data_IF_332735289415
#
_entry.id   IF_332735289415
#
_cell.length_a   1.000
_cell.length_b   1.000
_cell.length_c   1.000
_cell.angle_alpha   90.00
_cell.angle_beta   90.00
_cell.angle_gamma   90.00
#
_symmetry.space_group_name_H-M   'P 1'
#
loop_
_entity.id
_entity.type
_entity.pdbx_description
1 polymer ?
#
# COMPACT_ATOMS: atom_id res chain seq x y z
N UNK A 1 -6.08 -21.68 6.53
CA UNK A 1 -6.28 -20.81 7.56
C UNK A 1 -7.92 -20.76 7.15
N UNK A 2 -8.71 -19.94 6.47
CA UNK A 2 -10.02 -19.45 5.79
C UNK A 2 -11.14 -20.83 6.14
N UNK A 3 -10.58 -21.79 5.82
CA UNK A 3 -11.33 -23.40 5.55
C UNK A 3 -10.85 -23.79 7.13
N UNK A 4 -9.92 -23.31 8.06
CA UNK A 4 -9.72 -23.86 9.49
C UNK A 4 -10.64 -23.13 10.21
N UNK A 5 -11.00 -21.67 10.08
CA UNK A 5 -11.76 -21.10 10.61
C UNK A 5 -13.32 -21.36 10.61
N UNK A 6 -13.39 -21.71 8.64
CA UNK A 6 -14.87 -22.06 8.70
C UNK A 6 -15.84 -23.31 9.66
N UNK A 7 -14.36 -24.18 9.73
CA UNK A 7 -14.65 -25.76 9.75
C UNK A 7 -14.91 -25.28 11.18
N UNK A 8 -14.11 -24.60 12.75
CA UNK A 8 -14.23 -24.53 13.81
C UNK A 8 -15.69 -23.20 13.85
N UNK A 9 -16.39 -22.95 12.77
CA UNK A 9 -17.94 -22.51 13.42
C UNK A 9 -18.03 -20.83 13.37
N UNK A 10 -17.04 -20.89 13.05
CA UNK A 10 -17.09 -18.57 12.74
C UNK A 10 -17.96 -18.39 11.87
N UNK A 11 -18.80 -16.97 12.33
CA UNK A 11 -19.52 -16.36 11.70
C UNK A 11 -19.52 -15.47 10.73
N UNK A 12 -18.22 -14.80 10.80
CA UNK A 12 -17.47 -13.67 10.14
C UNK A 12 -16.11 -13.97 10.02
N UNK A 13 -15.10 -13.46 9.47
CA UNK A 13 -14.00 -13.68 8.85
C UNK A 13 -13.71 -12.32 8.59
N UNK A 14 -12.98 -11.34 9.20
CA UNK A 14 -12.08 -10.56 8.51
C UNK A 14 -10.66 -10.49 7.86
N UNK A 15 -10.70 -10.15 6.46
CA UNK A 15 -9.93 -10.87 5.15
C UNK A 15 -8.80 -9.53 4.80
N UNK A 16 -7.64 -9.99 5.09
CA UNK A 16 -6.65 -9.11 4.19
C UNK A 16 -6.03 -10.03 3.05
N UNK A 17 -6.35 -10.15 1.85
CA UNK A 17 -5.77 -11.56 1.12
C UNK A 17 -4.53 -11.26 0.71
N UNK A 18 -3.36 -12.03 0.33
CA UNK A 18 -2.30 -11.97 0.32
C UNK A 18 -2.11 -12.16 -1.70
N UNK A 19 -2.95 -12.83 -2.06
CA UNK A 19 -4.04 -13.00 -3.40
C UNK A 19 -4.54 -12.72 -3.35
N UNK A 20 -4.96 -11.51 -4.53
CA UNK A 20 -6.97 -11.62 -4.55
C UNK A 20 -7.28 -12.31 -5.40
N UNK A 21 -6.75 -13.31 -6.47
CA UNK A 21 -7.75 -14.07 -7.04
C UNK A 21 -7.12 -15.60 -6.47
N UNK A 22 -6.37 -15.92 -5.90
CA UNK A 22 -6.02 -17.22 -5.10
C UNK A 22 -6.87 -17.85 -4.21
N UNK A 23 -7.68 -16.69 -3.21
CA UNK A 23 -8.61 -16.39 -2.77
C UNK A 23 -9.39 -16.74 -2.56
N UNK A 24 -10.27 -17.20 -3.75
CA UNK A 24 -11.77 -16.94 -4.69
C UNK A 24 -12.14 -18.34 -3.37
N UNK A 25 -11.70 -19.42 -3.92
CA UNK A 25 -12.16 -21.16 -3.33
C UNK A 25 -12.52 -20.61 -2.04
N UNK A 26 -11.89 -20.40 -1.31
CA UNK A 26 -11.47 -20.18 0.19
C UNK A 26 -13.07 -19.29 0.16
N UNK A 27 -13.30 -17.88 -0.20
CA UNK A 27 -14.29 -17.34 0.19
C UNK A 27 -15.62 -17.73 -0.46
N UNK A 28 -15.52 -18.70 -1.60
CA UNK A 28 -16.79 -19.39 -2.21
C UNK A 28 -17.68 -20.43 -0.89
N UNK A 29 -16.31 -21.10 -0.44
CA UNK A 29 -16.58 -22.09 0.55
C UNK A 29 -17.01 -21.56 1.82
N UNK A 30 -16.71 -20.40 2.55
CA UNK A 30 -17.14 -19.93 3.65
C UNK A 30 -18.64 -19.36 3.26
N UNK A 31 -19.22 -18.27 1.82
CA UNK A 31 -20.43 -18.02 1.64
C UNK A 31 -21.39 -19.58 1.31
N UNK A 32 -20.83 -20.52 0.79
CA UNK A 32 -21.35 -21.22 1.21
C UNK A 32 -21.97 -22.16 2.43
N UNK A 33 -21.06 -21.84 3.70
CA UNK A 33 -21.57 -22.20 4.68
C UNK A 33 -22.24 -20.78 5.60
N UNK A 34 -22.47 -19.89 4.90
CA UNK A 34 -23.09 -18.63 5.65
C UNK A 34 -22.23 -17.75 6.57
N UNK A 35 -20.67 -17.70 6.18
CA UNK A 35 -20.22 -16.95 7.31
C UNK A 35 -19.61 -15.83 6.23
N UNK A 36 -20.14 -14.21 7.26
CA UNK A 36 -20.00 -13.44 6.38
C UNK A 36 -18.21 -12.92 6.54
N UNK A 37 -17.93 -12.26 4.62
CA UNK A 37 -16.52 -12.23 4.21
C UNK A 37 -16.02 -10.51 4.17
N UNK A 38 -16.00 -10.06 5.20
CA UNK A 38 -14.87 -8.91 5.40
C UNK A 38 -14.10 -8.89 4.74
N UNK A 39 -12.97 -7.82 3.85
CA UNK A 39 -12.62 -7.35 3.42
C UNK A 39 -11.51 -6.43 3.90
N UNK A 40 -10.62 -6.33 4.55
CA UNK A 40 -10.34 -5.63 5.28
C UNK A 40 -8.85 -4.98 4.28
N UNK A 41 -8.12 -3.42 4.36
CA UNK A 41 -6.84 -3.07 3.33
C UNK A 41 -6.84 -3.30 2.69
N UNK A 42 -7.16 -4.73 1.64
CA UNK A 42 -7.13 -4.89 0.13
C UNK A 42 -8.52 -5.64 0.28
N UNK A 43 -8.75 -5.31 -1.19
CA UNK A 43 -9.88 -6.35 -2.09
C UNK A 43 -9.65 -7.64 -2.54
N UNK A 44 -10.60 -8.08 -2.62
CA UNK A 44 -10.61 -9.92 -3.99
C UNK A 44 -10.87 -9.02 -5.15
N UNK A 45 -10.26 -10.21 -5.97
CA UNK A 45 -10.83 -9.62 -7.49
C UNK A 45 -12.22 -9.84 -8.04
N UNK A 46 -12.86 -10.20 -7.33
CA UNK A 46 -14.68 -10.30 -7.38
C UNK A 46 -15.19 -9.53 -6.40
N UNK A 47 -15.38 -8.76 -6.02
CA UNK A 47 -15.32 -8.14 -4.70
C UNK A 47 -17.27 -8.66 -4.99
N UNK A 48 -18.12 -8.79 -5.50
CA UNK A 48 -19.27 -9.78 -5.32
C UNK A 48 -19.66 -10.54 -4.54
N UNK A 49 -18.24 -11.35 -4.32
CA UNK A 49 -17.86 -12.32 -2.82
C UNK A 49 -17.95 -11.99 -1.99
N UNK A 50 -17.39 -10.07 -1.81
CA UNK A 50 -17.45 -9.98 -0.53
C UNK A 50 -18.53 -9.43 0.11
N UNK A 51 -18.82 -9.63 1.47
CA UNK A 51 -19.98 -9.03 2.37
C UNK A 51 -19.93 -7.44 2.41
N UNK A 52 -18.44 -7.04 3.22
CA UNK A 52 -18.42 -5.78 2.84
C UNK A 52 -16.27 -5.95 2.87
N UNK A 53 -16.23 -4.51 1.78
CA UNK A 53 -14.90 -3.97 1.79
C UNK A 53 -14.44 -2.73 2.32
N UNK A 54 -13.52 -2.80 2.99
CA UNK A 54 -13.50 -1.89 3.94
C UNK A 54 -11.58 -1.51 3.76
N UNK A 55 -11.31 0.03 2.83
CA UNK A 55 -9.97 -0.17 2.54
C UNK A 55 -9.74 1.38 2.40
N UNK A 56 -8.49 1.38 2.24
CA UNK A 56 -7.83 3.12 1.93
C UNK A 56 -8.08 3.17 0.58
N UNK A 57 -8.30 4.70 0.37
CA UNK A 57 -8.61 5.16 -1.16
C UNK A 57 -6.55 5.03 -1.76
N UNK A 58 -6.41 3.46 -2.08
CA UNK A 58 -4.81 2.97 -2.23
C UNK A 58 -4.77 4.02 -3.98
N UNK A 59 -5.66 4.11 -4.70
CA UNK A 59 -5.37 5.14 -5.81
C UNK A 59 -5.02 6.37 -5.89
N UNK A 60 -5.81 6.98 -5.09
CA UNK A 60 -5.26 8.70 -4.41
C UNK A 60 -4.11 8.30 -3.87
N UNK A 61 -3.70 6.93 -3.04
CA UNK A 61 -2.40 6.99 -2.17
C UNK A 61 -1.46 7.51 -2.86
N UNK A 62 -1.00 6.42 -4.10
CA UNK A 62 -0.23 7.16 -5.35
C UNK A 62 -0.12 8.08 -5.99
N UNK A 63 -1.67 8.77 -6.49
CA UNK A 63 -2.03 10.47 -6.84
C UNK A 63 -1.09 11.02 -5.86
N UNK A 64 -1.37 11.25 -4.74
CA UNK A 64 -0.64 12.22 -3.68
C UNK A 64 0.62 12.38 -3.48
N UNK A 65 1.61 11.14 -3.73
CA UNK A 65 2.87 10.96 -3.81
C UNK A 65 3.35 11.04 -5.04
N UNK A 66 2.74 10.94 -6.72
CA UNK A 66 3.22 11.32 -7.62
C UNK A 66 3.23 13.10 -8.07
N UNK A 67 1.76 13.87 -7.19
CA UNK A 67 1.80 15.48 -7.37
C UNK A 67 3.17 15.59 -6.52
N UNK A 68 2.95 15.26 -5.37
CA UNK A 68 4.28 16.27 -4.47
C UNK A 68 5.85 15.44 -4.96
N UNK A 69 5.50 14.48 -5.49
CA UNK A 69 7.36 14.24 -6.69
C UNK A 69 7.27 15.36 -7.66
N UNK A 70 5.88 15.98 -8.39
CA UNK A 70 6.34 16.51 -9.98
C UNK A 70 5.85 18.10 -8.89
N UNK A 71 6.11 18.38 -8.06
CA UNK A 71 6.29 19.64 -7.10
C UNK A 71 7.48 19.75 -6.78
N UNK A 72 8.40 19.00 -6.55
CA UNK A 72 9.73 19.23 -6.48
C UNK A 72 10.89 18.43 -7.19
N UNK A 73 10.82 18.07 -8.35
CA UNK A 73 11.15 17.42 -9.49
C UNK A 73 10.59 17.73 -10.63
N UNK A 74 11.27 18.50 -11.73
CA UNK A 74 10.82 18.59 -13.04
C UNK A 74 10.68 17.50 -14.07
N UNK A 75 11.84 16.47 -13.66
CA UNK A 75 12.02 15.31 -14.32
C UNK A 75 12.78 14.15 -14.02
N UNK A 76 12.43 13.15 -14.26
CA UNK A 76 13.27 12.17 -13.77
C UNK A 76 13.22 10.58 -14.12
N UNK A 77 13.99 9.83 -13.73
CA UNK A 77 13.67 7.93 -13.92
C UNK A 77 13.28 7.46 -12.78
N UNK A 78 11.89 6.68 -13.09
CA UNK A 78 11.36 6.24 -11.54
C UNK A 78 11.73 4.60 -11.73
N UNK A 79 12.14 4.02 -10.51
CA UNK A 79 11.97 2.57 -10.65
C UNK A 79 10.34 2.45 -9.36
N UNK A 80 9.85 1.56 -9.58
CA UNK A 80 8.50 1.21 -9.20
C UNK A 80 8.97 -0.09 -8.41
N UNK A 81 8.55 -0.23 -7.24
CA UNK A 81 8.84 -1.53 -6.08
C UNK A 81 6.93 -1.78 -5.71
N UNK A 82 6.27 -3.03 -6.59
CA UNK A 82 5.00 -3.15 -6.39
C UNK A 82 4.86 -4.78 -5.91
N UNK A 83 3.62 -5.23 -5.67
CA UNK A 83 3.30 -6.29 -5.34
C UNK A 83 1.72 -6.77 -6.35
N UNK A 84 1.74 -6.95 -7.39
CA UNK A 84 1.31 -7.15 -8.41
C UNK A 84 0.00 -8.40 -8.19
N UNK A 85 0.07 -9.39 -7.33
CA UNK A 85 -1.33 -9.80 -6.64
C UNK A 85 -1.42 -9.09 -5.35
N UNK A 86 -1.57 -8.41 -5.08
CA UNK A 86 -2.79 -7.39 -4.00
C UNK A 86 -3.28 -5.78 -4.87
N UNK A 87 -4.40 -6.01 -4.89
CA UNK A 87 -5.04 -4.96 -5.21
C UNK A 87 -5.13 -3.43 -5.18
N UNK A 88 -4.56 -3.48 -3.80
CA UNK A 88 -4.35 -2.29 -2.76
C UNK A 88 -2.99 -1.87 -3.48
N UNK A 89 -1.82 -2.25 -4.00
CA UNK A 89 -0.79 -2.15 -4.52
C UNK A 89 -1.06 -1.93 -5.83
N UNK A 90 -1.67 -2.70 -6.64
CA UNK A 90 -2.24 -2.11 -8.71
C UNK A 90 -2.61 -0.55 -8.40
N UNK A 91 -3.63 -0.60 -7.43
CA UNK A 91 -4.56 0.63 -7.32
C UNK A 91 -3.13 2.27 -6.99
N UNK A 92 -1.90 1.33 -6.08
CA UNK A 92 -1.34 2.78 -5.70
C UNK A 92 -0.17 3.36 -7.10
N UNK A 93 -0.26 1.73 -7.65
CA UNK A 93 0.96 1.92 -9.46
C UNK A 93 0.05 2.71 -10.16
N UNK A 94 -1.02 2.41 -10.04
CA UNK A 94 -2.20 2.94 -11.34
C UNK A 94 -2.16 4.62 -10.90
N UNK A 95 -2.49 4.83 -9.72
CA UNK A 95 -2.95 6.11 -9.39
C UNK A 95 -1.40 6.99 -9.40
N UNK A 96 -0.25 6.34 -9.24
CA UNK A 96 1.14 7.07 -9.27
C UNK A 96 1.44 7.35 -10.99
N UNK A 97 1.74 6.18 -11.12
CA UNK A 97 1.97 6.38 -12.95
C UNK A 97 1.10 6.71 -13.61
N UNK A 98 -0.40 7.29 -13.82
CA UNK A 98 -1.46 7.94 -14.65
C UNK A 98 -0.98 9.75 -14.25
N UNK A 99 -0.79 9.76 -12.50
CA UNK A 99 -0.54 11.33 -12.83
C UNK A 99 1.32 11.65 -13.33
N UNK A 100 1.46 10.55 -13.22
CA UNK A 100 3.24 10.98 -13.81
C UNK A 100 3.38 10.65 -15.43
N UNK A 101 2.47 9.85 -16.13
CA UNK A 101 2.29 10.22 -17.07
C UNK A 101 1.57 11.43 -18.07
N UNK A 102 0.74 12.01 -17.07
CA UNK A 102 0.05 13.04 -17.60
C UNK A 102 1.24 14.56 -17.70
N UNK A 103 2.32 13.95 -16.43
CA UNK A 103 3.15 15.10 -17.07
C UNK A 103 4.32 15.52 -18.06
N UNK A 104 4.64 14.02 -18.45
CA UNK A 104 5.62 13.69 -19.97
C UNK A 104 6.95 13.43 -19.45
N UNK A 105 7.58 14.09 -18.41
CA UNK A 105 8.56 14.68 -18.09
C UNK A 105 9.66 13.28 -17.48
N UNK A 106 9.12 12.24 -16.90
CA UNK A 106 9.40 11.24 -15.96
C UNK A 106 9.03 10.47 -16.67
N UNK A 107 10.31 9.03 -16.75
CA UNK A 107 9.99 7.79 -17.21
C UNK A 107 9.95 6.80 -16.23
N UNK A 108 9.06 5.86 -16.71
CA UNK A 108 9.24 4.48 -15.80
C UNK A 108 10.60 3.70 -16.00
N UNK A 109 11.33 3.60 -15.48
CA UNK A 109 12.31 2.59 -16.08
C UNK A 109 12.26 0.89 -15.71
N UNK A 110 11.86 0.72 -14.84
CA UNK A 110 11.28 -0.48 -14.32
C UNK A 110 10.69 -0.65 -13.11
N UNK A 111 9.93 -1.79 -12.92
CA UNK A 111 9.02 -2.82 -12.20
C UNK A 111 9.40 -3.63 -11.49
N UNK A 112 9.57 -3.93 -9.84
CA UNK A 112 10.27 -4.82 -9.03
C UNK A 112 8.94 -5.60 -8.49
N UNK A 113 8.99 -6.76 -8.71
CA UNK A 113 7.80 -7.50 -7.50
C UNK A 113 8.66 -7.72 -6.51
N UNK A 114 8.19 -7.12 -5.13
CA UNK A 114 8.94 -7.77 -4.20
C UNK A 114 8.24 -8.07 -3.36
N UNK A 115 6.75 -8.46 -3.64
CA UNK A 115 5.95 -9.38 -2.54
C UNK A 115 5.68 -8.26 -1.13
N UNK A 116 5.97 -7.12 -1.22
CA UNK A 116 5.51 -6.27 -0.04
C UNK A 116 6.37 -6.13 0.97
N UNK A 117 7.29 -7.01 0.59
CA UNK A 117 8.69 -7.42 2.22
C UNK A 117 9.79 -6.81 1.91
N UNK A 118 10.61 -6.25 3.14
CA UNK A 118 11.70 -5.53 3.17
C UNK A 118 12.88 -6.70 2.70
N UNK A 119 12.47 -7.49 3.03
CA UNK A 119 13.82 -8.62 3.03
C UNK A 119 14.03 -9.11 1.59
N UNK A 120 12.95 -8.89 0.55
CA UNK A 120 13.09 -9.07 -0.87
C UNK A 120 13.37 -7.84 -1.46
N UNK A 121 12.97 -6.36 -0.83
CA UNK A 121 13.20 -5.20 -1.37
C UNK A 121 14.40 -4.88 -1.54
N UNK A 122 15.20 -4.74 -0.32
CA UNK A 122 16.42 -4.91 -0.44
C UNK A 122 17.37 -5.56 -1.40
N UNK A 123 17.51 -6.48 -1.75
CA UNK A 123 18.55 -7.68 -2.59
C UNK A 123 17.67 -7.37 -4.25
N UNK A 124 16.55 -6.88 -4.69
CA UNK A 124 16.28 -6.34 -6.02
C UNK A 124 16.79 -5.01 -5.72
N UNK A 125 16.85 -4.04 -5.17
CA UNK A 125 17.73 -2.85 -4.99
C UNK A 125 18.94 -2.81 -5.22
N UNK A 126 19.80 -3.90 -4.90
CA UNK A 126 21.09 -4.11 -5.06
C UNK A 126 21.37 -4.73 -6.09
N UNK A 127 21.05 -5.10 -6.73
CA UNK A 127 20.75 -5.89 -7.92
C UNK A 127 20.41 -4.80 -9.16
N UNK A 128 19.57 -3.85 -9.04
CA UNK A 128 19.44 -2.78 -10.00
C UNK A 128 20.62 -2.23 -10.01
N UNK A 129 21.16 -1.67 -8.95
CA UNK A 129 22.30 -1.09 -8.88
C UNK A 129 23.64 -1.50 -9.10
N UNK A 130 23.74 -3.03 -8.84
CA UNK A 130 24.98 -4.10 -9.67
C UNK A 130 24.63 -4.08 -11.29
N UNK A 131 23.72 -4.07 -11.87
CA UNK A 131 23.07 -3.55 -13.61
C UNK A 131 23.41 -2.47 -13.93
N UNK A 132 23.83 -1.33 -12.79
CA UNK A 132 24.20 0.40 -13.35
C UNK A 132 22.72 1.00 -14.11
N UNK A 133 21.66 -0.12 -13.58
CA UNK A 133 20.49 0.90 -13.86
C UNK A 133 20.74 2.64 -13.52
N UNK A 134 20.09 3.58 -14.38
CA UNK A 134 20.24 4.66 -13.86
C UNK A 134 19.01 5.40 -13.29
N UNK A 135 18.31 6.10 -12.36
CA UNK A 135 17.13 6.31 -11.75
C UNK A 135 17.24 7.49 -10.60
N UNK A 136 16.46 7.74 -10.28
CA UNK A 136 16.15 9.38 -9.64
C UNK A 136 15.57 9.41 -8.69
N UNK A 137 13.78 8.69 -8.98
CA UNK A 137 13.07 8.22 -7.93
C UNK A 137 13.03 7.04 -7.72
N UNK A 138 12.57 6.93 -6.83
CA UNK A 138 11.89 5.34 -6.48
C UNK A 138 10.61 5.30 -5.70
N UNK A 139 9.75 4.78 -6.22
CA UNK A 139 8.11 4.59 -5.70
C UNK A 139 7.43 3.06 -4.96
N UNK A 140 7.99 2.67 -4.07
CA UNK A 140 7.34 1.92 -3.05
C UNK A 140 5.82 2.31 -2.84
N UNK A 141 5.28 0.84 -2.73
CA UNK A 141 3.65 0.38 -2.67
C UNK A 141 3.45 0.62 -1.33
N UNK A 142 4.50 0.55 -0.51
CA UNK A 142 4.48 0.69 1.16
C UNK A 142 6.09 1.27 1.65
N UNK A 143 6.17 1.20 2.71
CA UNK A 143 7.14 2.07 3.42
C UNK A 143 8.04 0.94 4.16
N UNK A 144 8.03 -0.12 4.27
CA UNK A 144 8.52 -1.23 4.63
C UNK A 144 9.51 -1.50 3.24
N UNK A 145 8.84 -1.52 1.73
CA UNK A 145 9.45 -1.58 0.54
C UNK A 145 10.88 -0.34 0.54
N UNK A 146 10.10 0.51 0.78
CA UNK A 146 11.23 1.62 0.91
C UNK A 146 11.96 1.88 1.43
N UNK A 147 12.15 1.71 2.99
CA UNK A 147 12.85 0.93 4.00
C UNK A 147 14.37 -0.01 3.40
N UNK A 148 13.75 -0.65 2.78
CA UNK A 148 14.53 -1.80 2.34
C UNK A 148 15.28 -1.09 0.87
N UNK A 149 14.99 -0.43 0.05
CA UNK A 149 15.50 0.47 -1.01
C UNK A 149 16.23 1.49 -0.27
N UNK A 150 15.91 1.97 0.39
CA UNK A 150 16.80 3.16 1.23
C UNK A 150 18.39 2.60 2.16
N UNK A 151 18.18 1.39 2.94
CA UNK A 151 19.10 0.47 2.97
C UNK A 151 20.10 -0.27 2.23
N UNK A 152 19.46 -0.22 0.88
CA UNK A 152 20.51 -0.40 0.02
C UNK A 152 21.21 0.10 -0.61
N UNK A 153 20.68 1.96 -1.20
CA UNK A 153 21.22 2.55 -1.56
C UNK A 153 22.14 3.26 -0.68
N UNK A 154 21.88 3.44 0.92
CA UNK A 154 22.94 3.61 1.42
C UNK A 154 24.57 3.20 1.97
N UNK A 155 24.07 1.78 1.58
CA UNK A 155 25.06 0.62 1.48
C UNK A 155 26.36 1.10 0.21
N UNK A 156 25.66 1.17 -0.79
CA UNK A 156 26.02 1.37 -1.83
C UNK A 156 26.88 2.88 -1.79
N UNK A 157 26.33 3.90 -1.00
CA UNK A 157 26.67 5.27 -1.31
C UNK A 157 25.62 6.04 -2.08
N UNK A 158 24.69 5.95 -2.88
CA UNK A 158 23.96 6.47 -3.66
C UNK A 158 22.85 6.83 -3.14
N UNK A 159 22.24 7.38 -1.94
CA UNK A 159 21.02 7.43 -0.82
C UNK A 159 21.00 9.04 -1.57
N UNK A 160 22.10 9.88 -1.54
CA UNK A 160 22.22 11.10 -1.85
C UNK A 160 21.25 11.44 -3.15
N UNK A 161 20.80 12.35 -3.45
CA UNK A 161 20.21 12.77 -4.80
C UNK A 161 18.82 11.55 -5.55
N UNK A 162 18.67 10.57 -5.03
CA UNK A 162 17.67 9.52 -4.87
C UNK A 162 16.20 10.09 -4.01
N UNK A 163 15.38 10.31 -4.72
CA UNK A 163 13.98 10.59 -3.89
C UNK A 163 13.40 9.42 -3.89
N UNK A 164 13.14 8.77 -2.74
CA UNK A 164 12.49 7.85 -2.25
C UNK A 164 10.81 8.36 -1.38
N UNK A 165 9.59 7.32 -2.00
CA UNK A 165 8.38 7.45 -1.76
C UNK A 165 7.71 6.11 -1.14
N UNK A 166 7.22 6.45 -0.22
CA UNK A 166 6.38 4.97 0.40
C UNK A 166 4.57 5.56 0.61
N UNK A 167 4.30 4.07 0.99
CA UNK A 167 2.26 4.46 1.68
C UNK A 167 2.69 3.79 2.47
N UNK A 168 1.74 4.45 3.49
CA UNK A 168 1.39 3.70 5.50
C UNK A 168 1.33 5.04 6.39
N UNK A 169 2.60 5.34 6.18
CA UNK A 169 2.36 6.48 7.01
C UNK A 169 3.31 5.67 8.46
N UNK A 170 4.12 5.20 8.25
CA UNK A 170 4.49 4.23 9.21
C UNK A 170 5.61 4.55 10.13
N UNK A 171 5.73 4.43 11.41
CA UNK A 171 7.01 5.28 12.29
C UNK A 171 8.12 5.62 11.84
N UNK A 172 8.56 4.36 11.33
CA UNK A 172 10.10 4.27 10.60
C UNK A 172 10.21 5.48 9.74
N UNK A 173 9.00 5.00 8.46
CA UNK A 173 9.05 6.53 7.45
C UNK A 173 9.00 7.99 7.80
N UNK A 174 7.96 8.28 8.51
CA UNK A 174 7.94 9.15 9.55
C UNK A 174 9.22 9.80 9.85
N UNK A 175 10.00 8.82 10.25
CA UNK A 175 11.39 9.44 11.02
C UNK A 175 12.27 9.67 10.06
N UNK A 176 12.08 9.25 9.12
CA UNK A 176 12.96 8.80 7.84
C UNK A 176 12.79 10.51 7.02
N UNK A 177 11.29 10.55 6.87
CA UNK A 177 11.01 12.43 6.41
C UNK A 177 11.77 13.44 7.20
N UNK A 178 11.74 13.24 8.49
CA UNK A 178 11.94 13.73 9.26
C UNK A 178 13.21 14.30 9.40
N UNK A 179 14.12 13.64 9.13
CA UNK A 179 15.16 13.67 8.96
C UNK A 179 16.12 13.90 7.68
N UNK A 180 14.78 13.78 6.59
CA UNK A 180 15.27 14.38 5.31
C UNK A 180 16.15 12.95 4.32
N UNK A 181 16.05 12.21 4.77
CA UNK A 181 16.19 10.64 3.99
C UNK A 181 15.12 10.36 3.14
N UNK A 182 13.64 10.43 3.37
CA UNK A 182 12.75 10.15 2.45
C UNK A 182 11.71 11.28 2.40
N UNK A 183 11.79 11.27 0.90
CA UNK A 183 10.52 12.26 0.44
C UNK A 183 9.52 12.68 1.02
N UNK A 184 8.74 11.71 1.02
CA UNK A 184 6.93 11.46 1.28
C UNK A 184 6.27 10.18 1.57
N UNK A 185 5.58 10.06 2.51
CA UNK A 185 4.34 8.83 2.25
C UNK A 185 3.13 9.25 2.21
N UNK A 186 2.23 8.41 2.14
CA UNK A 186 0.92 8.55 1.78
C UNK A 186 0.42 7.95 2.83
N UNK A 187 -0.51 8.52 4.43
CA UNK A 187 -0.39 7.64 5.25
C UNK A 187 -1.91 6.93 5.39
N UNK A 188 -1.61 5.54 5.59
CA UNK A 188 -3.13 5.45 6.07
C UNK A 188 -3.62 5.33 7.36
N UNK A 189 -4.78 5.45 7.51
CA UNK A 189 -5.40 5.26 8.98
C UNK A 189 -6.19 3.71 9.24
N UNK A 190 -5.16 2.57 9.64
CA UNK A 190 -5.67 1.65 10.37
C UNK A 190 -6.69 1.49 11.41
N UNK A 191 -6.57 2.15 12.20
CA UNK A 191 -7.48 2.04 13.19
C UNK A 191 -8.89 2.69 12.47
N UNK A 192 -9.38 3.29 11.59
CA UNK A 192 -10.40 3.90 10.43
C UNK A 192 -11.16 2.76 10.05
N UNK A 193 -10.14 1.86 9.39
CA UNK A 193 -10.26 0.52 8.48
C UNK A 193 -10.98 -0.31 9.65
N UNK A 194 -9.90 -0.55 10.62
CA UNK A 194 -10.70 -1.63 11.75
C UNK A 194 -12.13 -0.93 12.33
N UNK A 195 -12.29 -0.01 12.34
CA UNK A 195 -13.69 0.55 13.07
C UNK A 195 -14.61 0.44 12.33
N UNK A 196 -14.65 1.28 11.12
CA UNK A 196 -15.51 0.50 10.15
C UNK A 196 -15.75 -0.54 9.93
N UNK A 197 -14.75 -1.36 9.41
CA UNK A 197 -15.22 -3.38 9.16
C UNK A 197 -16.32 -3.74 10.50
N UNK A 198 -15.59 -3.22 11.54
CA UNK A 198 -16.31 -3.43 12.89
C UNK A 198 -17.96 -3.41 12.98
N UNK A 199 -17.87 -1.77 12.62
CA UNK A 199 -19.31 -1.16 13.02
C UNK A 199 -19.81 -1.61 11.83
N UNK A 200 -19.57 -2.18 10.35
CA UNK A 200 -20.58 -3.19 9.24
C UNK A 200 -21.00 -4.15 9.55
N UNK A 201 -20.13 -5.38 10.42
CA UNK A 201 -20.36 -6.43 11.05
C UNK A 201 -21.34 -6.24 11.57
N UNK A 202 -21.40 -5.47 12.80
CA UNK A 202 -22.82 -5.06 13.68
C UNK A 202 -23.89 -4.83 13.25
N UNK A 203 -23.67 -3.94 11.77
CA UNK A 203 -24.76 -3.61 11.18
C UNK A 203 -25.11 -5.01 10.55
N UNK A 204 -24.77 -6.15 10.04
CA UNK A 204 -24.67 -6.99 9.27
C UNK A 204 -25.49 -7.92 10.49
N UNK A 205 -25.07 -8.19 11.65
CA UNK A 205 -25.97 -9.19 12.95
C UNK A 205 -27.08 -8.19 13.20
N UNK A 206 -27.42 -7.35 13.23
CA UNK A 206 -28.54 -6.10 13.58
C UNK A 206 -29.30 -6.02 12.21
N UNK A 207 -29.01 -7.11 11.02
CA UNK A 207 -30.54 -6.80 10.23
C UNK A 207 -30.27 -5.00 9.85
N UNK A 208 -29.23 -4.49 9.70
CA UNK A 208 -29.00 -2.56 9.59
C UNK A 208 -28.75 -2.57 7.81
N UNK A 209 -28.55 -1.74 7.22
CA UNK A 209 -28.34 -1.40 5.79
C UNK A 209 -26.65 -1.46 6.39
N UNK A 210 -25.60 -2.40 5.20
CA UNK A 210 -24.09 -2.44 5.25
C UNK A 210 -24.20 -1.62 3.95
N UNK A 211 -22.67 -0.56 3.99
CA UNK A 211 -21.81 -0.33 2.75
C UNK A 211 -21.23 -1.30 2.37
N UNK A 212 -21.55 -1.35 0.81
CA UNK A 212 -20.99 -2.54 0.51
C UNK A 212 -19.03 -2.08 0.19
N UNK A 213 -18.86 -1.06 0.15
CA UNK A 213 -17.67 -0.65 -0.23
C UNK A 213 -16.86 0.52 0.49
N UNK A 214 -16.54 0.72 1.43
CA UNK A 214 -15.54 2.24 2.11
C UNK A 214 -14.68 2.32 1.92
N UNK A 215 -14.61 3.13 1.14
CA UNK A 215 -12.62 3.95 1.17
C UNK A 215 -12.52 4.65 2.08
N UNK A 216 -11.75 4.62 2.96
CA UNK A 216 -10.83 5.48 4.27
C UNK A 216 -10.11 6.37 3.18
N UNK A 217 -9.91 7.86 3.37
CA UNK A 217 -9.13 8.74 2.62
C UNK A 217 -7.85 8.51 3.79
N UNK A 218 -6.79 9.10 2.93
CA UNK A 218 -5.36 9.18 2.75
C UNK A 218 -5.10 10.22 2.82
N UNK A 219 -3.66 11.04 3.93
CA UNK A 219 -2.93 11.92 3.65
C UNK A 219 -0.98 11.86 3.07
N UNK A 220 -1.15 12.97 2.56
CA UNK A 220 0.68 12.76 2.25
C UNK A 220 0.89 13.35 4.11
N UNK A 221 2.60 12.65 3.75
CA UNK A 221 3.66 13.23 4.75
C UNK A 221 4.33 13.26 4.30
N UNK A 222 5.08 14.33 5.00
CA UNK A 222 6.20 14.85 3.92
C UNK A 222 6.79 15.97 4.63
N UNK A 223 8.08 16.60 4.31
CA UNK A 223 8.78 17.62 5.26
C UNK A 223 8.01 18.68 5.48
N UNK A 224 6.72 19.04 4.95
CA UNK A 224 5.99 20.95 4.71
C UNK A 224 4.90 19.80 6.38
N UNK A 225 5.23 19.01 6.37
CA UNK A 225 3.86 18.91 7.65
C UNK A 225 4.42 17.59 8.50
N UNK A 226 5.39 17.06 8.18
CA UNK A 226 6.12 15.98 9.53
C UNK A 226 6.04 16.36 10.80
N UNK A 227 5.87 17.97 11.01
CA UNK A 227 5.55 17.96 12.88
C UNK A 227 4.44 17.87 12.88
N UNK A 228 3.23 17.76 12.40
CA UNK A 228 2.35 17.38 12.89
C UNK A 228 1.95 16.03 13.26
N UNK A 229 2.59 15.18 12.87
CA UNK A 229 2.86 13.70 13.19
C UNK A 229 3.83 13.08 14.53
N UNK A 230 2.99 12.59 15.14
CA UNK A 230 3.94 11.61 16.09
C UNK A 230 4.59 10.56 14.93
N UNK A 231 6.09 10.19 15.65
CA UNK A 231 7.14 9.19 14.99
C UNK A 231 6.80 7.91 15.64
N UNK A 232 5.68 8.08 16.93
CA UNK A 232 6.12 6.51 17.96
C UNK A 232 4.98 5.90 17.74
N UNK A 233 4.34 6.07 16.39
CA UNK A 233 3.03 5.20 16.33
C UNK A 233 2.47 5.49 14.96
N UNK A 234 0.96 5.01 14.55
CA UNK A 234 0.60 5.07 13.72
C UNK A 234 -0.38 6.54 13.65
N UNK A 235 -0.98 7.11 12.82
CA UNK A 235 -2.08 7.88 12.97
C UNK A 235 -3.41 7.40 12.73
#
# INVERSE_FOLDING_TARGET
QIYDLIDEGVEAIFIAPVDFEKIIPAVEYGREKGVEMIFVDTEIYDESLADCIVVSDNYHAGVLCAEYLLSKKAEGKILIFEHPTTKSSNDRVEGFADTIEENGNFEIVGRMDYAGQLEIAMPLMIDELKKGVEFDVVFSINDVGALGVMAALKDYGRLDGISVLGVDGAPEAKSMIKEKIMLATSAQYPSEIGQNAVDQLYNMIEGRPVEKKIKVSVNLISEENINEFSTKGWQ
#
